data_IF_046586540066
#
_entry.id   IF_046586540066
#
_cell.length_a   1.000
_cell.length_b   1.000
_cell.length_c   1.000
_cell.angle_alpha   90.00
_cell.angle_beta   90.00
_cell.angle_gamma   90.00
#
_symmetry.space_group_name_H-M   'P 1'
#
loop_
_entity.id
_entity.type
_entity.pdbx_description
1 polymer ?
#
# COMPACT_ATOMS: atom_id res chain seq x y z
N UNK A 1 -6.64 -84.23 9.93
CA UNK A 1 -7.31 -84.23 8.41
C UNK A 1 -7.30 -82.82 7.89
N UNK A 2 -7.02 -83.02 6.84
CA UNK A 2 -7.24 -81.73 5.98
C UNK A 2 -8.40 -80.76 5.78
N UNK A 3 -7.89 -79.57 5.76
CA UNK A 3 -8.60 -78.64 4.72
C UNK A 3 -7.66 -77.59 4.42
N UNK A 4 -7.19 -77.52 3.16
CA UNK A 4 -6.82 -76.02 3.13
C UNK A 4 -8.32 -75.10 2.49
N UNK A 5 -8.04 -73.78 2.87
CA UNK A 5 -9.03 -72.67 1.87
C UNK A 5 -8.49 -71.55 1.70
N UNK A 6 -8.28 -71.37 0.82
CA UNK A 6 -7.64 -70.17 -0.34
C UNK A 6 -7.58 -68.70 0.18
N UNK A 7 -6.81 -68.07 0.05
CA UNK A 7 -6.66 -66.68 0.07
C UNK A 7 -6.82 -66.50 -1.14
N UNK A 8 -7.57 -65.21 -1.03
CA UNK A 8 -8.28 -64.65 -2.10
C UNK A 8 -7.83 -63.12 -2.01
N UNK A 9 -7.02 -62.74 -2.66
CA UNK A 9 -6.56 -61.36 -2.82
C UNK A 9 -7.59 -60.20 -3.36
N UNK A 10 -7.99 -59.58 -2.43
CA UNK A 10 -9.08 -58.30 -3.20
C UNK A 10 -8.17 -56.66 -3.34
N UNK A 11 -7.84 -57.08 -4.74
CA UNK A 11 -7.23 -55.93 -5.05
C UNK A 11 -7.85 -54.48 -5.36
N UNK A 12 -8.14 -53.66 -4.01
CA UNK A 12 -8.58 -52.49 -3.84
C UNK A 12 -8.40 -51.45 -4.70
N UNK A 13 -8.50 -51.36 -6.06
CA UNK A 13 -8.50 -49.95 -6.79
C UNK A 13 -8.70 -48.59 -6.01
N UNK A 14 -7.61 -47.95 -6.17
CA UNK A 14 -8.06 -46.49 -5.34
C UNK A 14 -7.95 -45.75 -6.49
N UNK A 15 -9.31 -45.30 -6.77
CA UNK A 15 -9.85 -44.40 -7.57
C UNK A 15 -9.49 -43.14 -6.96
N UNK A 16 -8.27 -42.51 -8.54
CA UNK A 16 -7.64 -41.23 -7.71
C UNK A 16 -8.55 -40.38 -7.62
N UNK A 17 -8.30 -39.42 -6.51
CA UNK A 17 -9.00 -37.99 -6.61
C UNK A 17 -8.83 -36.93 -7.35
N UNK A 18 -9.87 -36.50 -7.83
CA UNK A 18 -9.79 -35.43 -9.02
C UNK A 18 -8.88 -34.64 -8.37
N UNK A 19 -8.18 -33.75 -9.01
CA UNK A 19 -7.01 -32.78 -8.03
C UNK A 19 -7.66 -31.60 -9.22
N UNK A 20 -8.02 -30.81 -8.06
CA UNK A 20 -8.43 -29.31 -8.29
C UNK A 20 -7.52 -28.47 -8.77
N UNK A 21 -7.06 -28.40 -10.02
CA UNK A 21 -6.70 -27.66 -10.48
C UNK A 21 -7.74 -25.96 -11.09
N UNK A 22 -8.81 -26.37 -10.45
CA UNK A 22 -9.39 -24.81 -10.79
C UNK A 22 -8.97 -23.45 -9.89
N UNK A 23 -7.87 -23.83 -9.35
CA UNK A 23 -7.50 -22.01 -8.41
C UNK A 23 -6.62 -21.08 -9.50
N UNK A 24 -5.73 -22.01 -10.88
CA UNK A 24 -4.64 -20.84 -11.60
C UNK A 24 -5.34 -20.61 -12.56
N UNK A 25 -6.53 -20.57 -13.10
CA UNK A 25 -7.40 -20.39 -13.90
C UNK A 25 -8.54 -19.42 -13.68
N UNK A 26 -8.50 -19.28 -11.98
CA UNK A 26 -9.56 -18.11 -11.90
C UNK A 26 -8.38 -17.06 -11.83
N UNK A 27 -7.32 -17.16 -11.15
CA UNK A 27 -6.25 -15.75 -10.74
C UNK A 27 -6.15 -15.36 -12.03
N UNK A 28 -5.48 -16.11 -12.92
CA UNK A 28 -5.10 -15.29 -14.50
C UNK A 28 -6.04 -14.65 -15.05
N UNK A 29 -7.42 -15.59 -15.13
CA UNK A 29 -8.92 -15.15 -15.49
C UNK A 29 -8.98 -13.24 -14.70
N UNK A 30 -8.90 -13.06 -13.67
CA UNK A 30 -8.83 -11.62 -12.61
C UNK A 30 -7.94 -10.52 -13.28
N UNK A 31 -7.23 -11.37 -13.79
CA UNK A 31 -5.71 -10.27 -14.31
C UNK A 31 -5.89 -9.80 -15.75
N UNK A 32 -6.48 -10.00 -15.92
CA UNK A 32 -7.20 -9.84 -17.67
C UNK A 32 -8.43 -9.27 -18.16
N UNK A 33 -9.70 -8.63 -16.98
CA UNK A 33 -10.18 -7.65 -16.63
C UNK A 33 -9.75 -6.71 -17.61
N UNK A 34 -11.10 -6.02 -18.85
CA UNK A 34 -10.85 -4.50 -18.76
C UNK A 34 -10.68 -3.76 -17.74
N UNK A 35 -11.06 -3.92 -16.43
CA UNK A 35 -10.89 -2.80 -15.61
C UNK A 35 -9.41 -3.23 -15.09
N UNK A 36 -8.59 -3.93 -15.18
CA UNK A 36 -6.88 -4.19 -14.93
C UNK A 36 -6.46 -3.63 -15.88
N UNK A 37 -6.94 -4.20 -17.32
CA UNK A 37 -6.08 -3.33 -18.77
C UNK A 37 -6.20 -1.71 -18.41
N UNK A 38 -6.99 -1.14 -18.29
CA UNK A 38 -7.27 0.37 -18.23
C UNK A 38 -6.72 0.83 -16.56
N UNK A 39 -6.49 0.00 -15.49
CA UNK A 39 -5.87 0.37 -14.14
C UNK A 39 -3.84 0.39 -14.60
N UNK A 40 -3.65 -0.93 -15.46
CA UNK A 40 -2.90 -0.94 -15.74
C UNK A 40 -2.09 0.23 -16.78
N UNK A 41 -2.76 0.48 -17.34
CA UNK A 41 -2.28 1.91 -18.49
C UNK A 41 -2.19 3.06 -17.64
N UNK A 42 -3.14 3.40 -16.35
CA UNK A 42 -3.21 4.61 -15.92
C UNK A 42 -2.18 4.51 -15.01
N UNK A 43 -1.46 3.48 -14.26
CA UNK A 43 -0.35 3.11 -13.48
C UNK A 43 0.88 3.83 -14.45
N UNK A 44 1.23 3.19 -15.10
CA UNK A 44 2.27 3.62 -16.28
C UNK A 44 2.18 5.16 -16.98
N UNK A 45 0.92 5.58 -16.96
CA UNK A 45 0.84 6.84 -17.44
C UNK A 45 1.43 7.87 -16.08
N UNK A 46 0.87 7.41 -14.96
CA UNK A 46 1.62 8.26 -13.74
C UNK A 46 3.25 7.95 -13.71
N UNK A 47 3.71 6.31 -13.80
CA UNK A 47 5.34 6.96 -13.89
C UNK A 47 5.85 7.36 -14.88
N UNK A 48 5.18 7.88 -15.99
CA UNK A 48 5.31 9.22 -16.92
C UNK A 48 5.46 10.16 -16.77
N UNK A 49 4.66 10.46 -15.77
CA UNK A 49 4.25 12.20 -15.24
C UNK A 49 3.03 12.55 -16.01
N UNK A 50 2.27 11.90 -16.67
CA UNK A 50 1.34 12.25 -17.08
C UNK A 50 0.01 12.02 -16.28
N UNK A 51 -0.87 12.81 -15.37
CA UNK A 51 -1.69 12.75 -14.43
C UNK A 51 -2.93 13.10 -15.36
N UNK A 52 -2.99 13.93 -15.95
CA UNK A 52 -4.46 13.90 -17.12
C UNK A 52 -4.98 12.62 -17.90
N UNK A 53 -4.16 11.87 -18.73
CA UNK A 53 -4.00 11.22 -19.09
C UNK A 53 -4.50 9.62 -18.41
N UNK A 54 -3.24 9.48 -17.19
CA UNK A 54 -4.08 8.76 -16.00
C UNK A 54 -4.91 8.57 -15.80
N UNK A 55 -5.40 9.99 -15.26
CA UNK A 55 -6.85 9.88 -14.65
C UNK A 55 -8.24 9.46 -15.61
N UNK A 56 -8.14 9.69 -17.08
CA UNK A 56 -9.04 9.00 -17.65
C UNK A 56 -8.78 7.48 -18.05
N UNK A 57 -8.09 6.86 -17.62
CA UNK A 57 -8.02 5.49 -17.68
C UNK A 57 -8.24 4.90 -16.46
N UNK A 58 -7.82 5.42 -14.94
CA UNK A 58 -8.16 5.39 -13.93
C UNK A 58 -9.64 4.98 -13.42
N UNK A 59 -10.23 6.72 -14.18
CA UNK A 59 -12.00 6.92 -13.94
C UNK A 59 -12.13 5.25 -14.67
N UNK A 60 -11.87 5.32 -15.59
CA UNK A 60 -12.75 4.20 -16.80
C UNK A 60 -12.61 2.84 -15.58
N UNK A 61 -11.29 2.22 -15.19
CA UNK A 61 -11.49 1.30 -14.36
C UNK A 61 -11.99 1.53 -12.90
N UNK A 62 -12.38 2.04 -12.27
CA UNK A 62 -13.30 2.29 -11.02
C UNK A 62 -14.61 2.38 -11.64
N UNK A 63 -15.25 2.72 -12.91
CA UNK A 63 -16.40 3.05 -13.25
C UNK A 63 -16.77 1.14 -13.79
N UNK A 64 -15.59 0.50 -14.27
CA UNK A 64 -15.91 -1.30 -14.26
C UNK A 64 -15.56 -2.17 -12.90
N UNK A 65 -15.23 -1.81 -12.30
CA UNK A 65 -15.00 -1.90 -10.58
C UNK A 65 -14.88 -1.16 -9.84
N UNK A 66 -16.00 -0.60 -9.67
CA UNK A 66 -16.30 0.41 -8.14
C UNK A 66 -15.94 0.18 -6.80
N UNK A 67 -16.14 -0.89 -6.19
CA UNK A 67 -15.55 -1.95 -5.24
C UNK A 67 -14.10 -2.28 -4.94
N UNK A 68 -13.26 -1.87 -6.00
CA UNK A 68 -11.83 -2.19 -6.00
C UNK A 68 -11.05 -0.86 -5.05
N UNK A 69 -10.84 -1.44 -3.77
CA UNK A 69 -10.00 -0.14 -3.15
C UNK A 69 -8.74 0.29 -3.58
N UNK A 70 -7.92 -0.77 -4.36
CA UNK A 70 -6.53 -0.04 -5.01
C UNK A 70 -7.11 0.84 -5.97
N UNK A 71 -8.02 0.54 -7.03
CA UNK A 71 -8.60 1.34 -8.52
C UNK A 71 -9.04 2.73 -7.33
N UNK A 72 -9.89 2.58 -6.57
CA UNK A 72 -10.37 3.46 -5.80
C UNK A 72 -9.18 4.79 -4.89
N UNK A 73 -8.33 3.85 -4.91
CA UNK A 73 -6.91 4.89 -3.45
C UNK A 73 -5.96 5.11 -4.78
N UNK A 74 -5.81 4.83 -6.01
CA UNK A 74 -5.09 5.31 -7.34
C UNK A 74 -5.83 6.90 -7.52
N UNK A 75 -7.58 6.39 -8.07
CA UNK A 75 -8.06 7.39 -8.79
C UNK A 75 -8.32 8.79 -7.88
N UNK A 76 -7.88 8.71 -6.54
CA UNK A 76 -8.02 9.76 -5.53
C UNK A 76 -6.62 9.95 -6.03
N UNK A 77 -5.29 9.30 -5.92
CA UNK A 77 -4.16 10.07 -5.78
C UNK A 77 -3.95 10.70 -7.09
N UNK A 78 -4.44 10.42 -8.24
CA UNK A 78 -4.29 11.32 -9.69
C UNK A 78 -5.54 12.34 -9.61
N UNK A 79 -6.59 12.47 -9.36
CA UNK A 79 -7.17 13.18 -8.95
C UNK A 79 -6.74 14.62 -8.27
N UNK A 80 -6.08 14.29 -7.66
CA UNK A 80 -5.10 15.17 -6.62
C UNK A 80 -4.14 15.71 -7.46
N UNK A 81 -3.35 14.50 -8.04
CA UNK A 81 -2.52 15.35 -9.35
C UNK A 81 -2.91 15.92 -10.28
N UNK A 82 -4.00 15.44 -11.22
CA UNK A 82 -4.29 16.13 -12.57
C UNK A 82 -5.11 17.43 -12.11
N UNK A 83 -5.94 17.46 -11.16
CA UNK A 83 -6.94 18.58 -10.93
C UNK A 83 -6.94 19.37 -9.90
N UNK A 84 -6.16 19.14 -9.09
CA UNK A 84 -5.69 19.28 -7.66
C UNK A 84 -6.77 19.71 -6.38
N UNK A 85 -7.83 18.65 -6.80
CA UNK A 85 -9.48 18.49 -6.09
C UNK A 85 -8.95 17.89 -4.43
N UNK A 86 -8.44 18.36 -3.75
CA UNK A 86 -7.90 17.45 -2.52
C UNK A 86 -8.88 17.43 -1.82
N UNK A 87 -10.01 18.09 -1.55
CA UNK A 87 -10.73 17.31 -0.34
C UNK A 87 -11.29 16.08 -1.13
N UNK A 88 -11.93 16.30 -2.26
CA UNK A 88 -12.42 15.44 -3.47
C UNK A 88 -11.34 13.85 -3.10
N UNK A 89 -10.06 13.98 -3.42
CA UNK A 89 -9.12 12.99 -3.45
C UNK A 89 -9.36 12.47 -2.01
N UNK A 90 -8.98 13.17 -1.36
CA UNK A 90 -9.13 12.27 0.25
C UNK A 90 -10.32 11.65 0.60
N UNK A 91 -11.43 12.09 0.41
CA UNK A 91 -12.71 11.44 0.60
C UNK A 91 -12.76 10.09 0.19
N UNK A 92 -11.83 10.25 -1.37
CA UNK A 92 -11.82 9.01 -2.02
C UNK A 92 -10.69 8.00 -1.71
N UNK A 93 -9.76 7.92 -0.51
CA UNK A 93 -8.71 7.38 -0.35
C UNK A 93 -9.33 6.72 1.19
N UNK A 94 -9.74 8.05 2.08
CA UNK A 94 -10.21 7.27 3.17
C UNK A 94 -10.94 6.09 2.87
N UNK A 95 -11.85 6.61 1.74
CA UNK A 95 -12.95 5.48 1.78
C UNK A 95 -12.40 4.07 1.21
N UNK A 96 -11.36 4.02 0.14
CA UNK A 96 -10.83 3.14 -0.07
C UNK A 96 -9.65 2.26 1.23
N UNK A 97 -9.33 3.32 2.11
CA UNK A 97 -8.87 2.50 3.33
C UNK A 97 -9.78 1.72 4.52
N UNK A 98 -11.39 2.44 4.26
CA UNK A 98 -11.75 2.10 4.97
C UNK A 98 -12.23 0.51 4.96
N UNK A 99 -12.30 0.41 3.27
CA UNK A 99 -12.48 -0.79 2.74
C UNK A 99 -11.39 -2.47 2.97
N UNK A 100 -10.23 -1.70 3.20
CA UNK A 100 -9.41 -2.36 3.05
C UNK A 100 -8.00 -2.05 4.23
N UNK A 101 -7.93 -2.00 5.45
CA UNK A 101 -7.12 -1.41 6.20
C UNK A 101 -5.62 -2.15 6.04
N UNK A 102 -5.47 -3.59 5.66
CA UNK A 102 -4.37 -3.69 5.65
C UNK A 102 -2.83 -3.80 4.65
N UNK A 103 -3.38 -2.77 3.96
CA UNK A 103 -2.89 -2.67 2.31
C UNK A 103 -2.32 -1.30 2.45
N UNK A 104 -0.70 -1.26 2.83
CA UNK A 104 0.65 -0.26 2.73
C UNK A 104 -0.13 0.57 1.90
N UNK A 105 -0.17 -0.05 0.54
CA UNK A 105 -0.65 1.24 -1.11
C UNK A 105 -1.70 1.95 -0.79
N UNK A 106 -2.67 1.40 0.29
CA UNK A 106 -3.57 2.66 0.24
C UNK A 106 -3.06 3.93 1.26
N UNK A 107 -2.29 3.82 2.37
CA UNK A 107 -1.70 4.75 2.68
C UNK A 107 -0.82 5.53 2.20
N UNK A 108 -0.10 5.03 1.10
CA UNK A 108 1.09 5.38 0.71
C UNK A 108 0.20 6.51 -0.46
N UNK A 109 -0.59 6.17 -0.44
CA UNK A 109 -1.46 7.21 -1.59
C UNK A 109 -2.49 8.04 -0.94
N UNK A 110 -2.84 7.88 -0.12
CA UNK A 110 -3.49 8.99 0.91
C UNK A 110 -2.12 9.91 1.76
N UNK A 111 -1.55 9.52 1.91
CA UNK A 111 -0.13 10.17 2.19
C UNK A 111 0.15 11.18 1.51
N UNK A 112 0.52 10.53 -0.18
CA UNK A 112 1.00 11.60 -0.92
C UNK A 112 -0.02 12.65 -1.44
N UNK A 113 -1.57 12.63 -1.27
CA UNK A 113 -2.55 13.55 -1.43
C UNK A 113 -2.33 14.41 -0.26
N UNK A 114 -1.93 14.34 0.69
CA UNK A 114 -1.81 15.20 2.17
C UNK A 114 -0.81 15.39 1.97
N UNK A 115 0.38 15.30 1.04
CA UNK A 115 1.65 15.70 0.44
C UNK A 115 1.70 16.91 -0.48
N UNK A 116 0.83 16.40 -1.56
CA UNK A 116 0.85 17.45 -2.21
C UNK A 116 -0.35 18.50 -2.46
N UNK A 117 -1.05 18.48 -1.02
CA UNK A 117 -2.04 19.49 -0.49
C UNK A 117 -1.35 20.39 0.35
N UNK A 118 0.23 19.62 0.50
CA UNK A 118 0.91 20.24 1.71
C UNK A 118 0.68 20.17 2.99
N UNK A 119 -0.39 19.65 3.60
CA UNK A 119 -0.27 18.91 4.86
C UNK A 119 0.53 17.74 5.11
N UNK A 120 1.26 17.95 5.48
CA UNK A 120 2.63 17.10 6.00
C UNK A 120 2.66 16.47 7.11
N UNK A 121 2.00 16.92 7.79
CA UNK A 121 1.78 16.33 9.46
C UNK A 121 0.38 15.13 9.14
N UNK A 122 -0.70 15.38 8.31
CA UNK A 122 -1.54 14.44 8.04
C UNK A 122 -0.95 13.75 7.23
N UNK A 123 0.05 13.76 6.56
CA UNK A 123 0.44 12.95 5.34
C UNK A 123 1.45 11.94 6.56
N UNK A 124 2.19 12.18 7.57
CA UNK A 124 2.92 11.38 8.47
C UNK A 124 2.71 10.88 9.43
N UNK A 125 1.45 11.52 10.02
CA UNK A 125 0.01 10.69 10.85
C UNK A 125 -0.46 9.38 9.84
N UNK A 126 -1.21 9.63 9.03
CA UNK A 126 -1.37 8.37 8.05
C UNK A 126 -0.57 7.31 7.54
N UNK A 127 0.99 7.81 7.57
CA UNK A 127 2.26 7.06 7.21
C UNK A 127 1.88 6.22 8.34
N UNK A 128 2.73 6.62 9.19
CA UNK A 128 2.38 5.92 11.14
C UNK A 128 1.48 4.93 11.19
N UNK A 129 0.29 5.46 11.07
CA UNK A 129 -0.97 4.84 11.01
C UNK A 129 -1.08 3.15 10.01
N UNK A 130 -0.03 3.46 8.84
CA UNK A 130 0.15 2.41 8.12
C UNK A 130 0.93 1.42 8.61
N UNK A 131 2.10 1.81 9.44
CA UNK A 131 3.44 1.09 9.83
C UNK A 131 2.71 -0.82 11.00
N UNK A 132 1.75 -0.49 11.92
CA UNK A 132 1.70 -1.58 12.13
C UNK A 132 0.80 -3.03 11.42
N UNK A 133 0.61 -2.30 9.92
CA UNK A 133 -0.37 -3.11 9.20
C UNK A 133 0.74 -3.75 8.53
N UNK A 134 2.04 -2.90 7.88
CA UNK A 134 3.24 -3.49 6.91
C UNK A 134 4.51 -2.36 7.75
N UNK A 135 4.91 -3.35 9.10
CA UNK A 135 6.10 -2.61 9.78
C UNK A 135 7.02 -2.63 8.80
N UNK A 136 7.36 -3.75 7.69
CA UNK A 136 8.98 -4.22 7.29
C UNK A 136 8.66 -3.71 5.78
N UNK A 137 7.64 -2.83 5.80
CA UNK A 137 7.55 -2.37 4.29
C UNK A 137 8.15 -1.16 4.36
N UNK A 138 9.81 -0.91 3.24
CA UNK A 138 10.49 -0.03 2.90
C UNK A 138 9.89 1.10 2.50
N UNK A 139 9.05 1.11 1.52
CA UNK A 139 8.16 2.63 0.99
C UNK A 139 7.30 3.31 2.09
N UNK A 140 6.81 2.82 3.05
CA UNK A 140 6.23 3.34 4.14
C UNK A 140 7.37 4.22 5.01
N UNK A 141 8.70 3.58 5.28
CA UNK A 141 9.69 4.13 6.22
C UNK A 141 9.88 5.39 5.27
N UNK A 142 10.59 5.02 4.36
CA UNK A 142 10.97 5.91 3.06
C UNK A 142 9.66 6.72 2.88
N UNK A 143 8.62 6.97 2.63
CA UNK A 143 7.62 7.87 2.57
C UNK A 143 7.50 8.77 3.99
N UNK A 144 7.57 8.30 4.93
CA UNK A 144 7.62 9.29 6.55
C UNK A 144 9.16 9.61 6.31
N UNK A 145 10.45 9.14 6.30
CA UNK A 145 11.09 10.25 6.59
C UNK A 145 11.30 10.97 5.52
N UNK A 146 10.50 11.18 4.32
CA UNK A 146 10.34 12.31 3.14
C UNK A 146 9.48 13.64 4.17
N UNK A 147 8.29 13.11 4.39
CA UNK A 147 7.12 14.08 5.03
C UNK A 147 7.82 14.40 6.33
N UNK A 148 8.11 13.61 7.33
CA UNK A 148 8.77 14.48 8.65
C UNK A 148 9.83 15.57 8.36
N UNK A 149 9.21 16.95 8.73
CA UNK A 149 9.69 17.84 9.18
C UNK A 149 11.49 17.75 9.35
N UNK A 150 12.73 18.13 8.58
CA UNK A 150 13.98 17.30 9.33
C UNK A 150 13.56 18.98 10.79
N UNK A 151 14.13 18.24 11.72
CA UNK A 151 14.32 18.62 12.64
C UNK A 151 15.07 19.75 13.17
N UNK A 152 14.53 21.26 13.15
CA UNK A 152 15.25 22.34 13.23
C UNK A 152 17.07 22.28 13.86
N UNK A 153 17.85 22.81 14.07
CA UNK A 153 18.84 22.71 14.67
C UNK A 153 19.07 22.83 15.53
N UNK A 154 19.34 22.03 16.67
CA UNK A 154 19.56 23.19 18.21
C UNK A 154 20.10 24.19 18.23
N UNK A 155 20.91 24.90 17.95
CA UNK A 155 21.40 25.76 17.34
C UNK A 155 21.54 26.22 15.91
N UNK A 156 20.29 27.48 16.16
CA UNK A 156 19.94 28.31 15.14
C UNK A 156 21.12 29.05 13.99
N UNK A 157 21.94 29.46 15.20
CA UNK A 157 23.23 30.04 14.57
C UNK A 157 24.53 29.21 14.12
N UNK A 158 24.12 28.09 14.34
CA UNK A 158 25.34 27.03 13.69
C UNK A 158 25.28 26.05 12.76
N UNK A 159 26.05 25.95 11.86
CA UNK A 159 25.71 25.41 10.55
C UNK A 159 25.30 23.58 11.21
N UNK A 160 24.26 23.27 10.69
CA UNK A 160 23.84 22.08 10.92
C UNK A 160 24.79 20.69 10.68
N UNK A 161 25.84 20.86 10.10
CA UNK A 161 26.61 20.15 10.05
C UNK A 161 27.98 19.79 11.39
N UNK A 162 27.74 21.45 12.00
CA UNK A 162 28.51 21.58 12.99
C UNK A 162 28.45 20.26 14.26
N UNK A 163 29.71 20.11 14.90
CA UNK A 163 29.74 18.86 15.89
C UNK A 163 28.84 19.08 16.82
N UNK A 164 28.57 20.50 17.49
CA UNK A 164 27.35 20.49 18.78
C UNK A 164 26.07 20.33 18.10
N UNK A 165 25.58 20.61 16.98
CA UNK A 165 23.87 20.36 16.31
C UNK A 165 23.96 19.11 16.64
N UNK A 166 25.36 18.13 15.99
CA UNK A 166 24.58 16.66 15.91
C UNK A 166 24.74 16.12 17.01
N UNK A 167 26.06 16.54 18.20
CA UNK A 167 25.67 15.59 19.68
C UNK A 167 24.17 16.07 20.53
N UNK A 168 23.99 17.48 20.66
CA UNK A 168 23.07 17.99 21.09
C UNK A 168 21.90 17.35 20.63
N UNK A 169 21.65 17.15 19.71
CA UNK A 169 20.41 16.68 18.31
C UNK A 169 20.37 14.92 18.40
N UNK A 170 21.36 14.53 18.99
CA UNK A 170 21.20 12.57 19.59
C UNK A 170 20.96 12.59 21.25
N UNK A 171 21.29 13.26 21.81
CA UNK A 171 20.96 13.41 22.86
C UNK A 171 19.77 14.05 23.73
N UNK A 172 18.76 15.25 22.63
CA UNK A 172 17.44 15.48 22.73
C UNK A 172 16.40 14.49 22.49
N UNK A 173 17.37 13.69 21.37
CA UNK A 173 16.30 12.83 20.72
C UNK A 173 15.80 11.55 21.93
N UNK A 174 17.23 10.97 22.29
CA UNK A 174 17.23 10.25 23.53
C UNK A 174 16.61 10.55 24.55
N UNK A 175 16.38 11.80 25.19
CA UNK A 175 15.52 12.20 25.91
C UNK A 175 14.31 12.36 25.86
N UNK A 176 13.72 12.88 24.57
CA UNK A 176 12.62 12.90 24.07
C UNK A 176 12.19 11.52 23.84
N UNK A 177 12.73 10.15 23.61
CA UNK A 177 12.00 8.98 23.57
C UNK A 177 11.92 8.57 24.97
N UNK A 178 12.57 8.65 26.07
CA UNK A 178 12.47 8.51 27.48
C UNK A 178 11.11 9.12 28.23
N UNK A 179 10.80 9.76 27.69
CA UNK A 179 9.79 10.48 28.00
C UNK A 179 8.73 10.38 27.67
N UNK A 180 8.48 9.85 26.31
CA UNK A 180 7.31 9.24 25.44
C UNK A 180 7.27 7.61 25.60
N UNK A 181 7.42 7.04 26.20
CA UNK A 181 7.65 5.67 27.07
C UNK A 181 7.32 5.67 28.43
N UNK A 182 6.98 6.93 28.96
CA UNK A 182 6.24 7.12 30.42
C UNK A 182 4.61 6.93 30.58
#
# INVERSE_FOLDING_TARGET
MVCEGQEQAATKERKGAPTDTGGAGKETMMLDTEAFREFKKGIDLIKLQNPNKALHHIRRAVELENHNPFYLSHFGLVLAQAEHKWHKAEEICVSALHMRRNEAQLYLNLAEVYRLAGRNEDAAETLTRGLPYAPRDARLIRALSRVRPRREPVFSFLARRHFLNRQFGKLLARAMRLFSAA
#
